data_IF_815637808889
#
_entry.id   IF_815637808889
#
_cell.length_a   1.000
_cell.length_b   1.000
_cell.length_c   1.000
_cell.angle_alpha   90.00
_cell.angle_beta   90.00
_cell.angle_gamma   90.00
#
_symmetry.space_group_name_H-M   'P 1'
#
loop_
_entity.id
_entity.type
_entity.pdbx_description
1 polymer ?
#
# COMPACT_ATOMS: atom_id res chain seq x y z
N UNK A 1 -25.14 9.64 -51.42
CA UNK A 1 -24.40 10.68 -51.41
C UNK A 1 -24.21 10.50 -49.34
N UNK A 2 -23.17 10.14 -48.92
CA UNK A 2 -22.89 9.82 -47.78
C UNK A 2 -22.28 11.55 -47.36
N UNK A 3 -22.81 12.09 -46.56
CA UNK A 3 -22.16 12.82 -45.14
C UNK A 3 -21.89 12.39 -43.89
N UNK A 4 -20.58 12.56 -43.98
CA UNK A 4 -19.41 12.02 -43.13
C UNK A 4 -19.89 13.88 -42.04
N UNK A 5 -20.22 13.91 -41.19
CA UNK A 5 -19.85 14.58 -39.96
C UNK A 5 -18.26 14.35 -39.37
N UNK A 6 -17.37 15.17 -39.58
CA UNK A 6 -16.05 14.90 -38.70
C UNK A 6 -16.31 16.04 -37.72
N UNK A 7 -16.48 15.50 -36.34
CA UNK A 7 -16.20 16.16 -34.89
C UNK A 7 -14.53 16.70 -34.60
N UNK A 8 -14.66 17.68 -35.27
CA UNK A 8 -12.84 17.82 -34.46
C UNK A 8 -12.89 18.11 -33.16
N UNK A 9 -12.29 17.87 -32.51
CA UNK A 9 -12.06 18.30 -30.82
C UNK A 9 -10.89 19.33 -30.57
N UNK A 10 -11.15 20.42 -30.55
CA UNK A 10 -10.15 21.26 -30.13
C UNK A 10 -10.00 21.25 -28.52
N UNK A 11 -8.81 20.95 -27.87
CA UNK A 11 -8.07 21.16 -26.90
C UNK A 11 -8.00 22.62 -27.26
N UNK A 12 -9.04 23.29 -26.11
CA UNK A 12 -8.30 24.87 -25.65
C UNK A 12 -7.63 25.00 -24.14
N UNK A 13 -6.30 25.10 -24.15
CA UNK A 13 -5.60 25.56 -23.05
C UNK A 13 -6.27 26.85 -22.48
N UNK A 14 -7.03 26.10 -21.42
CA UNK A 14 -7.60 27.91 -20.43
C UNK A 14 -6.70 27.76 -19.30
N UNK A 15 -5.93 28.74 -19.20
CA UNK A 15 -5.00 29.08 -17.95
C UNK A 15 -5.67 29.15 -16.69
N UNK A 16 -5.33 27.86 -15.88
CA UNK A 16 -6.03 28.50 -14.27
C UNK A 16 -5.16 29.16 -13.21
N UNK A 17 -6.00 30.34 -13.20
CA UNK A 17 -5.53 31.18 -12.09
C UNK A 17 -4.21 30.77 -10.80
N UNK A 18 -3.57 30.96 -10.80
CA UNK A 18 -2.58 30.34 -9.25
C UNK A 18 -3.18 30.96 -8.78
N UNK A 19 -3.47 30.10 -7.12
CA UNK A 19 -4.24 30.61 -6.35
C UNK A 19 -2.48 30.38 -5.04
N UNK A 20 -2.28 31.40 -4.31
CA UNK A 20 -1.24 31.21 -3.57
C UNK A 20 -1.23 29.80 -2.59
N UNK A 21 -0.63 29.00 -2.68
CA UNK A 21 -0.39 28.28 -1.61
C UNK A 21 0.46 28.85 -0.78
N UNK A 22 -0.05 29.18 0.58
CA UNK A 22 0.77 29.51 1.93
C UNK A 22 1.05 27.80 1.94
N UNK A 23 1.74 27.02 1.51
CA UNK A 23 2.18 25.10 2.60
C UNK A 23 2.68 26.06 3.98
N UNK A 24 2.24 25.60 4.85
CA UNK A 24 2.75 24.98 5.98
C UNK A 24 3.81 24.34 5.84
N UNK A 25 4.98 24.31 5.06
CA UNK A 25 6.00 23.69 5.76
C UNK A 25 6.32 23.50 7.20
N UNK A 26 5.64 21.99 6.98
CA UNK A 26 5.86 21.20 8.29
C UNK A 26 7.55 20.50 8.04
N UNK A 27 8.42 21.69 8.57
CA UNK A 27 9.87 20.74 8.89
C UNK A 27 9.62 19.35 9.28
N UNK A 28 10.01 18.52 8.85
CA UNK A 28 10.49 17.29 9.68
C UNK A 28 10.55 17.17 10.85
N UNK A 29 10.04 17.03 11.72
CA UNK A 29 10.45 16.82 13.57
C UNK A 29 12.34 16.12 13.84
N UNK A 30 13.08 16.78 14.22
CA UNK A 30 14.28 16.39 14.15
C UNK A 30 14.28 14.78 14.94
N UNK A 31 14.90 13.54 14.05
CA UNK A 31 14.77 12.34 14.24
C UNK A 31 15.00 12.11 16.17
N UNK A 32 15.53 13.06 17.16
CA UNK A 32 16.18 13.01 17.99
C UNK A 32 15.34 13.81 19.40
N UNK A 33 14.23 13.72 18.84
CA UNK A 33 13.19 14.71 19.61
C UNK A 33 13.19 13.24 20.82
N UNK A 34 12.98 13.58 22.29
CA UNK A 34 12.67 12.56 23.47
C UNK A 34 11.55 12.26 23.13
N UNK A 35 11.12 11.05 23.01
CA UNK A 35 10.09 10.53 22.60
C UNK A 35 9.08 10.09 20.67
N UNK A 36 10.13 10.56 20.08
CA UNK A 36 9.82 10.04 18.97
C UNK A 36 10.11 9.01 18.30
N UNK A 37 9.47 8.27 17.78
CA UNK A 37 9.80 6.78 17.08
C UNK A 37 10.99 6.26 16.25
N UNK A 38 11.87 5.49 17.12
CA UNK A 38 12.96 5.32 16.38
C UNK A 38 12.56 4.80 14.73
N UNK A 39 12.83 5.59 13.56
CA UNK A 39 13.14 5.36 12.26
C UNK A 39 14.31 3.60 12.20
N UNK A 40 13.74 2.68 11.67
CA UNK A 40 14.52 1.32 11.65
C UNK A 40 14.81 1.47 9.97
N UNK A 41 14.50 2.11 9.14
CA UNK A 41 14.52 2.31 7.46
C UNK A 41 13.89 1.39 7.07
N UNK A 42 12.87 0.47 7.45
CA UNK A 42 12.29 -0.75 7.20
C UNK A 42 13.36 -1.71 7.07
N UNK A 43 14.44 -2.26 8.27
CA UNK A 43 14.77 -3.25 8.62
C UNK A 43 14.18 -4.31 8.83
N UNK A 44 15.19 -5.61 8.56
CA UNK A 44 14.23 -6.45 8.42
C UNK A 44 14.26 -7.37 10.23
N UNK A 45 13.73 -8.45 9.70
CA UNK A 45 13.18 -9.36 11.03
C UNK A 45 12.88 -10.43 10.48
N UNK A 46 12.97 -12.00 9.92
CA UNK A 46 12.42 -12.99 9.71
C UNK A 46 12.42 -13.82 10.03
N UNK A 47 11.42 -15.04 9.85
CA UNK A 47 11.20 -16.34 10.51
C UNK A 47 10.49 -17.38 9.77
N UNK A 48 10.76 -18.58 10.11
CA UNK A 48 10.50 -19.80 9.19
C UNK A 48 9.29 -19.96 10.04
N UNK A 49 8.34 -20.80 9.51
CA UNK A 49 7.13 -21.50 10.10
C UNK A 49 6.39 -22.64 9.16
N UNK A 50 5.54 -23.84 9.22
CA UNK A 50 5.64 -24.88 8.67
C UNK A 50 3.80 -24.88 8.75
N UNK A 51 3.23 -24.89 7.57
CA UNK A 51 2.02 -25.11 7.59
C UNK A 51 1.33 -26.80 6.88
N UNK A 52 0.55 -27.73 7.58
CA UNK A 52 0.35 -29.17 7.08
C UNK A 52 -0.73 -28.82 6.17
N UNK A 53 -1.30 -29.81 5.27
CA UNK A 53 -2.31 -29.22 4.19
C UNK A 53 -3.75 -29.06 4.83
N UNK A 54 -4.45 -27.87 4.51
CA UNK A 54 -5.48 -27.42 5.34
C UNK A 54 -5.16 -26.98 7.06
N UNK A 55 -4.08 -26.34 6.79
CA UNK A 55 -3.90 -25.87 8.23
C UNK A 55 -3.95 -24.30 8.12
N UNK A 56 -3.65 -23.33 9.22
CA UNK A 56 -3.83 -22.30 9.28
C UNK A 56 -3.24 -21.84 10.75
N UNK A 57 -2.41 -20.75 10.27
CA UNK A 57 -1.61 -20.28 11.58
C UNK A 57 -2.45 -18.87 11.90
N UNK A 58 -2.39 -18.59 13.36
CA UNK A 58 -2.44 -17.32 13.34
C UNK A 58 -1.50 -16.64 14.63
N UNK A 59 -1.47 -15.90 14.43
CA UNK A 59 0.26 -15.36 15.30
C UNK A 59 0.09 -13.75 15.89
N UNK A 60 0.12 -13.16 17.27
CA UNK A 60 0.00 -12.08 17.71
C UNK A 60 1.38 -11.85 17.43
N UNK A 61 1.83 -10.33 16.48
CA UNK A 61 2.78 -9.83 15.73
C UNK A 61 3.91 -9.42 16.90
N UNK A 62 3.68 -9.00 18.06
CA UNK A 62 4.70 -8.76 19.19
C UNK A 62 5.22 -9.69 19.72
N UNK A 63 4.30 -10.85 19.57
CA UNK A 63 5.57 -12.13 20.06
C UNK A 63 6.11 -12.91 19.09
N UNK A 64 5.69 -13.24 17.67
CA UNK A 64 6.33 -13.49 16.80
C UNK A 64 7.44 -12.12 16.15
N UNK A 65 6.96 -11.12 15.84
CA UNK A 65 8.16 -9.83 16.02
C UNK A 65 8.42 -8.82 16.73
N UNK A 66 9.38 -9.16 18.18
CA UNK A 66 9.29 -8.57 19.28
C UNK A 66 10.36 -7.37 18.71
N UNK A 67 10.96 -7.28 17.57
CA UNK A 67 11.82 -5.91 17.79
C UNK A 67 11.33 -4.55 16.96
N UNK A 68 10.34 -4.57 16.31
CA UNK A 68 9.25 -3.56 15.64
C UNK A 68 8.35 -3.38 16.26
N UNK A 69 7.99 -2.02 16.16
CA UNK A 69 6.89 -1.42 16.94
C UNK A 69 5.92 -1.69 15.65
N UNK A 70 6.47 -0.83 14.62
CA UNK A 70 5.27 -1.04 13.11
C UNK A 70 6.03 -0.62 11.54
N UNK A 71 5.25 -1.52 10.84
CA UNK A 71 5.77 -1.60 9.59
C UNK A 71 4.75 -2.70 8.99
N UNK A 72 5.20 -3.25 7.79
CA UNK A 72 4.04 -4.65 6.80
C UNK A 72 5.34 -5.68 7.05
N UNK A 73 4.56 -6.75 6.21
CA UNK A 73 5.07 -8.68 6.33
C UNK A 73 4.86 -8.74 5.26
N UNK A 74 5.12 -9.55 4.71
CA UNK A 74 5.49 -10.52 3.42
C UNK A 74 5.73 -11.75 4.12
N UNK A 75 5.58 -12.70 3.31
CA UNK A 75 5.10 -13.99 3.53
C UNK A 75 5.17 -14.52 2.56
N UNK A 76 6.07 -15.57 2.05
CA UNK A 76 6.37 -16.15 1.15
C UNK A 76 6.42 -18.02 1.14
N UNK A 77 5.90 -18.50 0.26
CA UNK A 77 6.14 -20.06 0.24
C UNK A 77 7.77 -20.12 -0.16
N UNK A 78 8.30 -21.19 0.70
CA UNK A 78 9.97 -21.54 0.68
C UNK A 78 9.86 -23.07 0.79
N UNK A 79 11.25 -23.93 0.30
CA UNK A 79 11.28 -24.85 0.43
C UNK A 79 12.20 -25.05 1.98
N UNK A 80 12.81 -26.76 2.21
CA UNK A 80 13.32 -26.92 3.43
C UNK A 80 14.60 -26.38 3.61
N UNK A 81 15.42 -25.36 2.33
CA UNK A 81 16.97 -24.99 2.33
C UNK A 81 16.06 -23.40 2.41
N UNK A 82 15.03 -22.88 2.57
CA UNK A 82 14.62 -21.47 2.51
C UNK A 82 14.73 -20.62 1.31
N UNK A 83 14.74 -21.45 0.01
CA UNK A 83 14.45 -20.67 -1.48
C UNK A 83 12.73 -20.73 -1.56
N UNK A 84 12.89 -19.40 -1.90
CA UNK A 84 10.99 -19.16 -2.34
C UNK A 84 10.84 -20.14 -3.32
N UNK A 85 9.33 -20.49 -3.23
CA UNK A 85 9.07 -21.35 -4.53
C UNK A 85 7.42 -21.46 -5.04
N UNK A 86 7.24 -21.36 -5.87
CA UNK A 86 5.74 -21.79 -6.58
C UNK A 86 5.35 -22.46 -5.40
N UNK A 87 3.67 -21.96 -4.38
CA UNK A 87 2.95 -22.49 -4.06
C UNK A 87 1.57 -21.76 -4.18
N UNK A 88 0.81 -21.83 -4.93
CA UNK A 88 -0.10 -21.08 -5.22
C UNK A 88 -1.62 -21.35 -4.31
N UNK A 89 -1.51 -21.78 -3.00
CA UNK A 89 -2.13 -22.45 -2.11
C UNK A 89 -2.05 -21.04 -0.79
N UNK A 90 -1.23 -20.10 -0.76
CA UNK A 90 -1.92 -19.62 0.53
C UNK A 90 -2.48 -18.42 0.24
N UNK A 91 -3.40 -18.41 1.66
CA UNK A 91 -4.14 -17.05 1.41
C UNK A 91 -3.98 -16.36 3.05
N UNK A 92 -4.68 -14.86 3.29
CA UNK A 92 -4.32 -14.60 4.67
C UNK A 92 -4.52 -13.12 4.96
N UNK A 93 -4.59 -12.49 6.28
CA UNK A 93 -5.30 -11.74 6.79
C UNK A 93 -4.84 -10.76 8.00
N UNK A 94 -4.59 -9.68 7.93
CA UNK A 94 -4.59 -8.72 8.85
C UNK A 94 -5.73 -8.44 9.68
N UNK A 95 -5.44 -8.44 11.14
CA UNK A 95 -6.45 -7.83 11.61
C UNK A 95 -5.90 -6.55 12.78
N UNK A 96 -5.88 -5.38 12.83
CA UNK A 96 -5.05 -4.56 13.53
C UNK A 96 -6.96 -4.64 15.04
N UNK A 97 -6.14 -3.97 16.43
CA UNK A 97 -7.04 -3.20 17.24
C UNK A 97 -6.28 -2.41 17.99
N UNK A 98 -7.30 -1.38 17.46
CA UNK A 98 -6.91 -0.19 18.60
C UNK A 98 -7.44 -0.27 19.53
N UNK A 99 -6.99 -0.68 21.24
CA UNK A 99 -7.53 -0.42 22.25
C UNK A 99 -7.60 0.78 23.01
N UNK A 100 -6.86 1.93 22.19
CA UNK A 100 -6.58 3.42 22.72
C UNK A 100 -7.66 4.23 22.08
N UNK A 101 -8.13 4.32 20.88
CA UNK A 101 -9.11 4.74 19.87
C UNK A 101 -10.23 3.57 19.90
N UNK A 102 -10.37 2.62 20.78
CA UNK A 102 -11.45 1.64 20.67
C UNK A 102 -11.99 1.53 18.70
N UNK A 103 -10.92 1.04 18.16
CA UNK A 103 -11.82 0.45 16.83
C UNK A 103 -10.66 -0.64 16.48
N UNK A 104 -11.36 -1.96 15.46
CA UNK A 104 -10.25 -2.72 14.97
C UNK A 104 -10.68 -2.60 13.75
N UNK A 105 -9.68 -3.18 12.48
CA UNK A 105 -10.34 -3.36 11.70
C UNK A 105 -9.76 -4.56 10.76
N UNK A 106 -9.78 -5.15 9.78
CA UNK A 106 -9.27 -6.49 9.28
C UNK A 106 -9.24 -6.07 7.66
N UNK A 107 -7.86 -6.47 7.24
CA UNK A 107 -7.99 -6.47 5.73
C UNK A 107 -7.20 -7.99 4.95
N UNK A 108 -7.46 -8.05 3.82
CA UNK A 108 -7.12 -9.37 3.44
C UNK A 108 -5.50 -8.78 3.02
N UNK A 109 -4.44 -9.95 3.29
CA UNK A 109 -3.29 -9.85 2.48
C UNK A 109 -3.45 -9.56 1.15
N UNK A 110 -2.73 -8.50 0.23
CA UNK A 110 -2.58 -8.86 -1.03
C UNK A 110 -1.57 -9.81 -1.83
N UNK A 111 -2.61 -10.67 -1.94
CA UNK A 111 -1.68 -11.95 -2.39
C UNK A 111 -1.28 -11.96 -4.63
N UNK A 112 0.11 -12.29 -4.26
CA UNK A 112 0.59 -12.62 -5.53
C UNK A 112 0.96 -14.42 -6.17
N UNK A 113 0.55 -14.37 -7.49
CA UNK A 113 0.89 -16.23 -7.52
C UNK A 113 2.15 -15.82 -8.51
N UNK A 114 2.79 -17.13 -8.09
CA UNK A 114 4.30 -17.18 -8.95
C UNK A 114 3.76 -17.53 -10.04
N UNK A 115 4.67 -17.68 -11.17
CA UNK A 115 4.50 -17.39 -12.24
C UNK A 115 5.80 -18.41 -12.78
N UNK A 116 6.25 -19.29 -11.96
CA UNK A 116 6.96 -20.57 -12.17
C UNK A 116 5.98 -21.64 -11.37
N UNK A 117 6.32 -22.86 -12.00
CA UNK A 117 5.76 -23.93 -11.66
C UNK A 117 5.65 -24.61 -9.87
N UNK A 118 4.42 -25.15 -9.48
CA UNK A 118 4.81 -25.32 -7.95
C UNK A 118 6.17 -26.16 -7.93
N UNK A 119 6.47 -25.87 -6.32
CA UNK A 119 7.78 -26.34 -6.02
C UNK A 119 9.33 -25.71 -6.89
N UNK A 120 9.11 -25.23 -8.01
CA UNK A 120 10.09 -24.28 -8.90
C UNK A 120 10.73 -23.26 -7.92
N UNK A 121 12.16 -22.90 -7.69
CA UNK A 121 12.13 -21.65 -7.23
C UNK A 121 11.74 -20.33 -8.01
N UNK A 122 11.22 -19.78 -7.38
CA UNK A 122 10.82 -18.03 -8.12
C UNK A 122 11.96 -17.50 -8.08
N UNK A 123 12.93 -17.06 -7.42
CA UNK A 123 13.97 -16.35 -7.96
C UNK A 123 15.20 -16.66 -9.19
N UNK A 124 14.00 -16.54 -10.71
CA UNK A 124 14.75 -16.82 -12.01
C UNK A 124 16.05 -16.34 -12.29
N UNK A 125 16.56 -14.60 -11.83
CA UNK A 125 17.31 -13.92 -11.70
C UNK A 125 18.70 -13.65 -11.04
N UNK A 126 19.04 -14.67 -9.74
CA UNK A 126 19.15 -15.09 -9.03
C UNK A 126 20.19 -13.63 -8.14
N UNK A 127 19.04 -12.63 -7.93
CA UNK A 127 19.06 -11.48 -7.20
C UNK A 127 18.68 -11.58 -5.58
N UNK A 128 17.90 -12.34 -5.22
CA UNK A 128 17.59 -12.78 -4.24
C UNK A 128 15.94 -11.55 -3.48
N UNK A 129 15.43 -10.95 -4.57
CA UNK A 129 14.76 -9.99 -4.35
C UNK A 129 13.25 -11.05 -4.70
N UNK A 130 12.25 -10.78 -4.48
CA UNK A 130 10.63 -11.08 -5.12
C UNK A 130 10.28 -9.88 -6.02
N UNK A 131 10.74 -10.06 -7.22
CA UNK A 131 10.11 -10.15 -8.51
C UNK A 131 8.77 -9.53 -8.98
N UNK A 132 8.07 -8.90 -9.00
CA UNK A 132 6.53 -8.40 -8.78
C UNK A 132 6.48 -8.34 -10.55
N UNK A 133 6.90 -8.43 -12.06
CA UNK A 133 7.11 -8.56 -13.14
C UNK A 133 6.10 -9.71 -13.99
N UNK A 134 5.68 -10.43 -13.65
CA UNK A 134 5.03 -11.43 -14.24
C UNK A 134 6.11 -12.46 -14.84
N UNK A 135 7.28 -12.34 -14.30
CA UNK A 135 8.10 -13.59 -14.78
C UNK A 135 8.60 -14.48 -13.39
N UNK A 136 8.70 -14.10 -12.13
CA UNK A 136 8.70 -14.34 -10.98
C UNK A 136 7.27 -14.43 -10.07
N UNK A 137 6.64 -13.51 -9.96
CA UNK A 137 5.15 -13.46 -9.32
C UNK A 137 4.79 -12.70 -10.32
N UNK A 138 3.14 -12.34 -10.15
CA UNK A 138 2.14 -11.34 -10.48
C UNK A 138 2.87 -9.82 -10.79
N UNK A 139 2.37 -9.20 -11.64
CA UNK A 139 2.86 -8.01 -11.77
C UNK A 139 2.00 -7.20 -10.71
N UNK A 140 2.16 -5.94 -10.01
CA UNK A 140 1.49 -5.26 -9.29
C UNK A 140 0.51 -3.98 -10.39
N UNK A 141 -0.31 -3.62 -9.32
CA UNK A 141 -1.10 -2.42 -9.87
C UNK A 141 -0.64 -1.28 -10.16
N UNK A 142 -0.90 -0.61 -11.90
CA UNK A 142 0.09 0.82 -11.84
C UNK A 142 -0.61 2.10 -11.28
N UNK A 143 -1.97 1.99 -10.65
CA UNK A 143 -2.49 2.97 -10.27
C UNK A 143 -3.99 2.30 -9.37
N UNK A 144 -4.21 3.21 -8.08
CA UNK A 144 -5.01 2.50 -7.52
C UNK A 144 -6.74 3.59 -6.92
N UNK A 145 -7.22 2.85 -7.01
CA UNK A 145 -8.86 3.51 -6.96
C UNK A 145 -9.55 3.01 -5.85
N UNK A 146 -9.96 4.40 -5.04
CA UNK A 146 -10.62 4.34 -3.62
C UNK A 146 -12.19 5.11 -3.84
N UNK A 147 -13.18 3.81 -3.87
CA UNK A 147 -14.23 4.68 -4.53
C UNK A 147 -15.07 5.41 -3.52
N UNK A 148 -14.85 5.86 -2.30
CA UNK A 148 -14.82 6.82 -1.82
C UNK A 148 -14.40 7.02 -0.69
N UNK A 149 -14.36 7.94 0.36
CA UNK A 149 -13.99 8.55 1.15
C UNK A 149 -14.85 9.62 1.77
N UNK A 150 -15.59 9.90 3.27
CA UNK A 150 -16.64 10.63 3.74
C UNK A 150 -14.76 11.73 4.35
N UNK A 151 -15.55 12.83 3.87
CA UNK A 151 -14.70 14.14 4.61
C UNK A 151 -14.57 14.52 5.94
N UNK A 152 -13.18 14.79 6.09
CA UNK A 152 -13.00 14.90 8.12
C UNK A 152 -13.69 16.08 8.36
N UNK A 153 -13.14 16.02 9.75
CA UNK A 153 -13.87 17.35 10.52
C UNK A 153 -13.62 17.08 12.04
N UNK A 154 -13.27 17.86 12.91
CA UNK A 154 -12.92 18.35 14.59
C UNK A 154 -14.06 16.88 15.37
N UNK A 155 -14.90 16.76 14.88
CA UNK A 155 -16.21 15.74 15.17
C UNK A 155 -15.73 14.10 14.85
N UNK A 156 -14.76 13.68 13.97
CA UNK A 156 -14.59 12.83 13.38
C UNK A 156 -13.46 12.72 13.37
N UNK A 157 -12.52 10.91 13.61
CA UNK A 157 -10.93 10.88 13.38
C UNK A 157 -10.88 10.81 11.91
N UNK A 158 -10.19 11.24 11.29
CA UNK A 158 -10.03 11.12 10.16
C UNK A 158 -9.15 9.45 9.35
N UNK A 159 -10.26 9.29 8.08
CA UNK A 159 -9.65 8.27 7.39
C UNK A 159 -8.04 8.29 7.23
N UNK A 160 -7.56 7.05 7.02
CA UNK A 160 -5.86 6.91 7.06
C UNK A 160 -5.79 6.06 5.83
N UNK A 161 -4.94 6.27 4.91
CA UNK A 161 -4.14 5.18 3.93
C UNK A 161 -2.53 4.79 5.11
N UNK A 162 -2.39 3.59 4.10
CA UNK A 162 -1.14 2.78 4.47
C UNK A 162 -0.76 3.07 2.93
N UNK A 163 0.72 2.88 2.72
CA UNK A 163 1.25 3.19 1.87
C UNK A 163 2.56 2.08 1.80
N UNK A 164 2.82 1.39 0.58
CA UNK A 164 3.76 0.46 0.69
C UNK A 164 4.78 0.81 -0.57
N UNK A 165 5.65 1.10 -0.86
CA UNK A 165 6.48 1.41 -1.65
C UNK A 165 7.12 0.23 -2.56
N UNK A 166 6.76 -0.28 -4.10
CA UNK A 166 7.08 -1.34 -4.73
C UNK A 166 8.20 -1.65 -5.78
N UNK A 167 8.73 -0.51 -5.28
CA UNK A 167 10.16 0.39 -6.19
C UNK A 167 11.13 0.47 -5.43
N UNK A 168 12.56 0.43 -5.49
CA UNK A 168 13.55 1.31 -4.87
C UNK A 168 14.00 0.76 -3.60
N UNK A 169 12.53 0.19 -3.21
CA UNK A 169 12.83 0.10 -1.48
C UNK A 169 13.55 1.03 -0.42
N UNK A 170 14.28 0.40 0.69
CA UNK A 170 14.48 1.22 1.93
C UNK A 170 15.43 2.60 1.20
N UNK A 171 16.32 2.46 0.47
CA UNK A 171 16.64 3.96 0.05
C UNK A 171 16.21 5.13 -0.62
N UNK A 172 14.71 4.45 -0.88
CA UNK A 172 13.98 5.21 -1.58
C UNK A 172 12.83 5.83 -1.03
N UNK A 173 12.69 7.16 -1.84
CA UNK A 173 11.73 8.02 -1.20
C UNK A 173 10.33 8.40 -2.59
N UNK A 174 9.51 7.20 -2.44
CA UNK A 174 8.37 7.44 -2.84
C UNK A 174 7.43 8.44 -3.15
N UNK A 175 7.03 8.93 -4.15
CA UNK A 175 6.60 10.13 -3.79
C UNK A 175 5.33 9.73 -5.07
N UNK A 176 3.58 9.96 -4.37
CA UNK A 176 2.76 9.46 -5.04
C UNK A 176 1.62 10.85 -5.45
N UNK A 177 1.04 10.52 -7.03
CA UNK A 177 0.54 11.34 -7.22
C UNK A 177 -1.16 11.40 -6.93
N UNK A 178 -1.85 11.82 -6.26
CA UNK A 178 -3.66 12.06 -5.59
C UNK A 178 -4.41 12.60 -7.07
N UNK A 179 -5.55 12.47 -7.44
CA UNK A 179 -6.44 13.21 -8.26
C UNK A 179 -7.81 12.69 -7.07
N UNK A 180 -8.23 13.48 -6.61
CA UNK A 180 -9.05 13.75 -5.77
C UNK A 180 -10.45 14.34 -6.52
N UNK A 181 -11.90 13.64 -6.47
CA UNK A 181 -12.95 14.48 -6.77
C UNK A 181 -13.87 14.47 -6.11
N UNK A 182 -14.44 15.24 -5.86
CA UNK A 182 -15.86 15.57 -5.17
C UNK A 182 -16.84 14.73 -5.63
N UNK A 183 -17.97 14.99 -4.96
CA UNK A 183 -19.44 14.27 -5.62
C UNK A 183 -19.91 14.83 -6.91
N UNK A 184 -19.65 16.09 -7.19
CA UNK A 184 -19.73 16.81 -8.52
C UNK A 184 -18.88 17.29 -9.31
N UNK A 185 -17.84 15.75 -9.10
CA UNK A 185 -17.15 15.81 -10.49
C UNK A 185 -16.10 17.01 -10.45
N UNK A 186 -16.11 17.85 -9.88
CA UNK A 186 -14.64 19.08 -9.19
C UNK A 186 -13.54 18.14 -8.64
N UNK A 187 -12.41 18.12 -9.72
CA UNK A 187 -11.33 17.50 -9.10
C UNK A 187 -9.46 18.74 -8.70
N UNK A 188 -9.19 17.75 -7.68
CA UNK A 188 -7.82 18.19 -6.54
C UNK A 188 -6.58 17.12 -7.17
N UNK A 189 -6.14 18.26 -6.87
CA UNK A 189 -4.46 17.32 -6.95
C UNK A 189 -3.35 17.35 -5.54
N UNK A 190 -2.88 16.24 -5.84
CA UNK A 190 -2.21 16.43 -4.12
C UNK A 190 -1.14 15.21 -4.57
N UNK A 191 0.16 15.74 -3.64
CA UNK A 191 1.01 14.62 -3.74
C UNK A 191 1.47 14.50 -2.28
N UNK A 192 1.78 13.07 -2.35
CA UNK A 192 2.27 12.73 -0.89
C UNK A 192 3.62 11.76 -1.20
N UNK A 193 4.68 12.09 -0.39
CA UNK A 193 6.36 11.58 -0.22
C UNK A 193 6.20 10.60 1.05
N UNK A 194 6.68 9.27 0.99
CA UNK A 194 7.10 8.52 2.07
C UNK A 194 8.29 7.52 1.63
N UNK A 195 9.09 7.23 2.84
CA UNK A 195 9.92 6.47 2.62
C UNK A 195 9.79 4.64 2.60
N UNK A 196 9.78 3.64 2.23
CA UNK A 196 9.31 2.51 2.08
C UNK A 196 8.05 2.13 2.70
N UNK A 197 7.72 2.07 3.64
CA UNK A 197 6.06 2.16 4.19
C UNK A 197 5.62 3.39 5.27
N UNK A 198 4.43 3.87 5.20
CA UNK A 198 3.62 5.00 5.74
C UNK A 198 2.36 4.92 5.85
N UNK A 199 2.01 5.32 7.25
CA UNK A 199 0.37 5.07 7.60
C UNK A 199 -0.19 6.64 7.90
N UNK A 200 -0.56 7.44 6.70
CA UNK A 200 -0.93 8.69 7.09
C UNK A 200 -2.27 9.13 7.11
N UNK A 201 -2.93 10.01 7.67
CA UNK A 201 -4.07 10.40 7.66
C UNK A 201 -4.59 11.22 6.18
N UNK A 202 -5.54 11.19 5.55
CA UNK A 202 -6.06 11.52 4.24
C UNK A 202 -5.67 13.36 4.12
N UNK A 203 -5.84 13.53 5.41
CA UNK A 203 -5.88 15.35 5.70
C UNK A 203 -4.37 15.61 6.16
N UNK A 204 -3.51 14.63 6.09
CA UNK A 204 -2.13 15.02 5.53
C UNK A 204 -1.70 15.23 4.20
N UNK A 205 -2.33 14.56 3.52
CA UNK A 205 -2.08 14.64 2.03
C UNK A 205 -2.32 16.04 1.56
N UNK A 206 -3.49 16.55 1.92
CA UNK A 206 -4.33 17.23 1.29
C UNK A 206 -5.91 17.52 2.41
N UNK A 207 -6.14 19.15 1.75
CA UNK A 207 -7.24 19.65 2.76
C UNK A 207 -8.13 19.16 2.09
N UNK A 208 -8.18 18.81 0.31
CA UNK A 208 -9.16 17.92 -0.60
C UNK A 208 -10.19 17.42 0.80
N UNK A 209 -9.58 16.80 1.40
CA UNK A 209 -10.22 15.55 2.37
C UNK A 209 -10.85 15.98 3.42
N UNK A 210 -11.07 17.22 3.65
CA UNK A 210 -11.99 17.85 4.65
C UNK A 210 -12.92 18.03 4.12
N UNK A 211 -14.29 17.98 4.98
CA UNK A 211 -15.53 18.20 4.87
C UNK A 211 -15.68 19.76 4.79
N UNK A 212 -14.73 20.74 5.47
CA UNK A 212 -15.32 22.16 5.58
C UNK A 212 -14.81 22.88 3.95
N UNK A 213 -13.75 22.12 3.72
CA UNK A 213 -13.27 22.44 2.46
C UNK A 213 -14.14 21.83 0.91
N UNK A 214 -14.78 20.95 1.50
CA UNK A 214 -15.64 19.87 0.56
C UNK A 214 -17.18 20.69 0.40
N UNK A 215 -17.67 20.99 1.56
CA UNK A 215 -18.84 22.34 1.52
C UNK A 215 -18.49 23.79 0.52
N UNK A 216 -17.12 24.03 0.54
CA UNK A 216 -17.03 25.92 -0.07
C UNK A 216 -16.41 25.34 -1.80
N UNK A 217 -17.26 24.11 -2.31
CA UNK A 217 -16.75 24.01 -4.00
C UNK A 217 -18.00 23.44 -4.31
N UNK A 218 -18.18 23.47 -6.12
CA UNK A 218 -18.99 23.19 -6.23
C UNK A 218 -19.66 21.31 -5.79
N UNK A 219 -21.14 21.60 -4.74
CA UNK A 219 -21.04 19.87 -4.25
C UNK A 219 -22.42 20.19 -4.24
N UNK A 220 -22.66 18.62 -4.41
CA UNK A 220 -23.80 18.39 -4.53
C UNK A 220 -24.67 18.27 -2.84
N UNK A 221 -25.42 19.48 -2.28
CA UNK A 221 -25.56 19.11 -0.76
C UNK A 221 -26.57 18.07 -0.69
N UNK A 222 -27.41 17.37 -1.32
CA UNK A 222 -28.12 16.36 -0.95
C UNK A 222 -27.31 14.93 -0.80
N UNK A 223 -26.11 14.79 -1.53
CA UNK A 223 -24.91 13.74 -1.35
C UNK A 223 -24.35 13.66 -0.49
N UNK A 224 -24.69 13.04 0.55
CA UNK A 224 -24.13 13.48 2.20
C UNK A 224 -24.07 11.99 2.63
N UNK A 225 -22.90 11.39 2.98
CA UNK A 225 -22.75 10.57 3.91
C UNK A 225 -22.45 10.77 5.48
N UNK A 226 -23.86 10.45 6.45
CA UNK A 226 -23.31 11.10 7.93
C UNK A 226 -23.54 12.37 7.97
N UNK A 227 -24.06 13.37 7.46
CA UNK A 227 -24.16 14.63 7.47
C UNK A 227 -22.60 15.49 6.53
N UNK A 228 -21.83 14.65 6.00
CA UNK A 228 -20.43 15.13 5.35
C UNK A 228 -20.62 14.78 4.26
N UNK A 229 -20.01 15.85 3.52
CA UNK A 229 -19.60 15.64 2.31
C UNK A 229 -18.45 14.53 1.94
N UNK A 230 -18.51 13.75 0.97
CA UNK A 230 -17.83 12.84 0.26
C UNK A 230 -17.49 13.28 -1.04
N UNK A 231 -16.58 12.21 -1.51
CA UNK A 231 -15.78 12.27 -3.11
C UNK A 231 -14.84 10.71 -3.26
N UNK A 232 -14.52 10.47 -4.06
CA UNK A 232 -13.44 9.53 -4.74
C UNK A 232 -12.38 9.96 -5.10
N UNK A 233 -11.30 8.93 -5.03
CA UNK A 233 -9.45 9.83 -5.10
C UNK A 233 -8.94 8.39 -6.17
N UNK A 234 -8.11 8.27 -6.76
CA UNK A 234 -7.23 7.50 -7.47
C UNK A 234 -5.67 8.13 -6.79
N UNK A 235 -4.85 7.07 -7.06
CA UNK A 235 -3.43 7.32 -6.49
C UNK A 235 -2.48 6.47 -8.03
N UNK A 236 -1.47 7.03 -7.80
CA UNK A 236 -0.52 5.98 -8.58
C UNK A 236 0.75 6.82 -8.12
N UNK A 237 2.06 6.09 -8.26
CA UNK A 237 2.99 6.60 -8.07
C UNK A 237 3.79 7.44 -8.77
N UNK A 238 4.71 8.69 -8.67
CA UNK A 238 4.86 9.70 -9.42
C UNK A 238 6.12 9.53 -9.95
N UNK A 239 7.16 9.57 -9.02
CA UNK A 239 8.53 8.90 -8.82
C UNK A 239 8.97 8.71 -7.55
N UNK A 240 10.10 7.65 -7.59
CA UNK A 240 11.15 7.05 -6.62
C UNK A 240 11.93 7.38 -6.68
N UNK A 241 13.13 8.33 -5.89
CA UNK A 241 14.30 8.40 -5.95
C UNK A 241 15.38 7.81 -4.72
N UNK A 242 16.32 7.91 -5.15
CA UNK A 242 17.49 8.02 -3.96
C UNK A 242 18.95 8.75 -4.36
N UNK A 243 20.12 8.48 -3.97
CA UNK A 243 20.82 9.06 -3.97
C UNK A 243 21.65 9.14 -5.23
N UNK A 244 20.85 7.57 -5.49
CA UNK A 244 21.58 7.50 -7.47
C UNK A 244 21.01 6.83 -8.54
N UNK A 245 19.82 7.18 -7.95
CA UNK A 245 18.46 6.52 -9.01
C UNK A 245 17.13 7.41 -9.00
N UNK A 246 16.55 7.00 -10.43
CA UNK A 246 15.05 7.49 -9.74
C UNK A 246 14.48 6.98 -10.59
N UNK A 247 13.26 6.21 -10.54
CA UNK A 247 12.20 5.39 -11.12
C UNK A 247 11.29 6.15 -11.11
N UNK A 248 10.65 6.43 -12.45
CA UNK A 248 9.55 6.81 -12.53
C UNK A 248 8.39 6.08 -12.96
N UNK A 249 7.11 6.25 -12.53
CA UNK A 249 5.95 5.68 -12.03
C UNK A 249 5.95 4.76 -11.29
N UNK A 250 6.65 4.77 -9.84
CA UNK A 250 6.80 3.23 -9.31
C UNK A 250 5.38 2.51 -8.94
N UNK A 251 5.55 1.32 -9.03
CA UNK A 251 4.22 0.55 -8.54
C UNK A 251 4.09 0.95 -6.93
N UNK A 252 3.15 1.14 -6.16
CA UNK A 252 2.60 0.77 -4.69
C UNK A 252 1.08 0.18 -4.64
N UNK A 253 1.88 -0.43 -3.42
CA UNK A 253 0.47 -1.10 -2.36
C UNK A 253 -0.28 0.18 -1.64
N UNK A 254 -1.41 0.18 -1.58
CA UNK A 254 -2.41 1.05 -0.83
C UNK A 254 -3.31 0.18 0.11
N UNK A 255 -3.62 0.13 1.70
CA UNK A 255 -4.66 -0.27 1.94
C UNK A 255 -5.73 0.98 2.51
N UNK A 256 -6.75 1.65 2.03
CA UNK A 256 -7.41 2.60 2.49
C UNK A 256 -8.79 1.96 3.88
N UNK A 257 -8.34 3.18 5.00
CA UNK A 257 -9.11 2.93 6.45
C UNK A 257 -9.81 3.66 6.36
N UNK A 258 -11.00 3.47 6.28
CA UNK A 258 -12.32 4.46 6.40
C UNK A 258 -12.55 4.40 7.80
N UNK A 259 -12.91 5.89 8.29
CA UNK A 259 -13.22 6.02 9.35
C UNK A 259 -14.24 6.97 9.60
N UNK A 260 -15.47 6.48 10.62
CA UNK A 260 -16.73 7.44 10.36
C UNK A 260 -16.93 7.40 12.11
N UNK A 261 -16.54 8.57 13.19
CA UNK A 261 -16.88 8.24 14.18
C UNK A 261 -15.53 7.26 15.34
N UNK A 262 -16.67 6.39 16.06
CA UNK A 262 -16.07 5.14 16.69
C UNK A 262 -16.06 4.05 15.55
N UNK A 263 -16.41 3.82 14.44
CA UNK A 263 -17.04 2.44 13.41
C UNK A 263 -15.17 3.06 12.50
N UNK A 264 -14.46 2.13 11.91
CA UNK A 264 -13.47 1.90 10.96
C UNK A 264 -13.87 0.76 10.31
N UNK A 265 -13.45 0.51 8.58
CA UNK A 265 -13.57 -0.25 7.71
C UNK A 265 -12.00 -0.05 7.28
N UNK A 266 -11.90 -1.56 6.65
CA UNK A 266 -10.46 -1.12 5.74
C UNK A 266 -11.02 -1.96 4.28
N UNK A 267 -10.36 -1.62 3.24
CA UNK A 267 -10.60 -2.07 2.49
C UNK A 267 -9.54 -1.94 1.23
N UNK A 268 -8.79 -3.44 0.42
CA UNK A 268 -8.02 -3.27 -0.62
C UNK A 268 -8.96 -1.98 -1.73
N UNK A 269 -7.86 -0.61 -2.24
CA UNK A 269 -8.55 -0.03 -3.37
C UNK A 269 -8.61 -1.04 -4.86
N UNK A 270 -9.82 -0.47 -5.51
CA UNK A 270 -9.57 -1.37 -6.84
C UNK A 270 -8.15 -0.92 -7.90
N UNK A 271 -7.90 -1.82 -8.51
CA UNK A 271 -6.17 -1.60 -8.69
C UNK A 271 -6.64 -1.68 -10.58
N UNK A 272 -5.90 -0.72 -11.46
CA UNK A 272 -5.87 -0.76 -12.81
C UNK A 272 -4.35 -0.57 -12.97
N UNK A 273 -4.81 -0.85 -14.20
CA UNK A 273 -3.15 -1.76 -15.12
C UNK A 273 -2.41 -2.81 -14.42
N UNK A 274 -0.83 -2.82 -14.91
CA UNK A 274 0.10 -3.79 -14.46
C UNK A 274 1.18 -2.43 -14.66
N UNK A 275 2.03 -2.95 -13.68
CA UNK A 275 3.04 -2.26 -13.51
C UNK A 275 4.30 -3.12 -12.98
N UNK A 276 6.04 -3.60 -13.27
CA UNK A 276 6.77 -4.42 -12.56
C UNK A 276 7.33 -3.57 -11.31
N UNK A 277 7.15 -4.07 -10.74
CA UNK A 277 7.56 -3.96 -8.86
C UNK A 277 8.66 -4.50 -8.37
N UNK A 278 9.35 -4.59 -7.40
CA UNK A 278 10.00 -5.36 -6.14
C UNK A 278 9.52 -5.22 -5.12
N UNK A 279 9.68 -6.24 -4.02
CA UNK A 279 9.64 -5.71 -2.82
C UNK A 279 10.54 -5.53 -2.13
N UNK A 280 10.68 -4.21 -1.63
CA UNK A 280 12.16 -4.08 -1.19
C UNK A 280 13.34 -4.04 -1.28
N UNK A 281 14.02 -4.03 -2.51
CA UNK A 281 15.22 -3.67 -2.77
C UNK A 281 16.06 -2.67 -1.85
N UNK A 282 17.03 -3.10 -1.48
CA UNK A 282 18.14 -2.16 -0.55
C UNK A 282 19.15 -1.94 -0.95
N UNK A 283 19.26 -1.98 -2.41
CA UNK A 283 20.81 -1.15 -2.82
C UNK A 283 19.84 0.13 -3.69
N UNK A 284 20.94 2.01 -3.14
CA UNK A 284 20.79 2.81 -3.66
C UNK A 284 20.19 2.42 -4.91
N UNK A 285 20.73 1.77 -5.93
CA UNK A 285 20.72 1.66 -7.24
C UNK A 285 19.10 1.22 -7.76
N UNK A 286 18.45 0.97 -6.82
CA UNK A 286 17.37 -0.27 -6.92
C UNK A 286 17.97 -1.32 -7.07
N UNK A 287 17.24 -2.42 -7.01
CA UNK A 287 17.35 -4.12 -7.24
C UNK A 287 16.22 -4.75 -7.76
N UNK A 288 16.42 -5.67 -8.32
CA UNK A 288 14.79 -6.01 -8.74
C UNK A 288 14.47 -5.72 -10.25
N UNK A 289 13.50 -5.55 -10.38
CA UNK A 289 12.74 -5.49 -11.57
C UNK A 289 12.25 -4.15 -12.29
N UNK A 290 11.85 -3.51 -11.01
CA UNK A 290 11.54 -1.75 -11.05
C UNK A 290 12.47 -1.00 -11.80
N UNK A 291 12.51 -1.64 -13.04
CA UNK A 291 13.73 -0.74 -14.11
C UNK A 291 13.26 0.74 -13.97
N UNK A 292 13.96 1.79 -14.02
CA UNK A 292 13.33 3.20 -14.58
C UNK A 292 12.87 2.86 -16.43
N UNK A 293 11.76 3.23 -16.43
CA UNK A 293 10.86 2.78 -17.77
C UNK A 293 10.27 2.07 -17.95
N UNK A 294 10.00 1.13 -17.23
CA UNK A 294 9.74 -0.33 -17.18
C UNK A 294 7.97 -0.16 -17.85
N UNK A 295 7.46 -0.99 -19.36
CA UNK A 295 5.87 -0.38 -19.66
C UNK A 295 5.14 -0.74 -18.46
N UNK A 296 4.45 0.32 -18.69
CA UNK A 296 3.03 0.05 -17.96
C UNK A 296 1.91 -0.37 -18.92
N UNK A 297 1.17 -1.91 -18.59
CA UNK A 297 -0.19 -1.96 -19.64
C UNK A 297 -0.93 -1.77 -18.77
N UNK A 298 -1.55 -0.11 -19.02
CA UNK A 298 -2.70 0.22 -18.86
C UNK A 298 -4.41 -0.41 -19.00
N UNK A 299 -4.28 -1.60 -20.15
CA UNK A 299 -5.16 -2.08 -20.15
C UNK A 299 -4.91 -3.45 -19.68
N UNK A 300 -4.56 -3.85 -18.63
CA UNK A 300 -3.87 -4.75 -17.68
C UNK A 300 -4.99 -5.27 -16.54
N UNK A 301 -5.37 -6.42 -16.18
CA UNK A 301 -6.42 -6.66 -15.27
C UNK A 301 -6.01 -7.01 -14.04
N UNK A 302 -5.72 -6.94 -13.00
CA UNK A 302 -5.38 -7.97 -11.91
C UNK A 302 -6.71 -8.09 -11.44
N UNK A 303 -6.63 -9.08 -10.56
CA UNK A 303 -8.17 -10.22 -9.70
C UNK A 303 -6.98 -11.12 -8.53
N UNK A 304 -7.69 -9.90 -7.71
CA UNK A 304 -7.09 -9.92 -6.31
C UNK A 304 -8.19 -11.42 -5.74
N UNK A 305 -7.31 -11.65 -4.36
CA UNK A 305 -8.35 -12.73 -3.42
C UNK A 305 -8.43 -13.97 -4.12
N UNK A 306 -7.13 -14.34 -4.75
CA UNK A 306 -6.94 -15.84 -4.96
C UNK A 306 -5.92 -16.09 -4.02
N UNK A 307 -5.74 -17.83 -3.94
CA UNK A 307 -4.41 -18.19 -3.15
C UNK A 307 -3.20 -17.72 -4.03
N UNK A 308 -1.87 -17.61 -3.35
CA UNK A 308 -1.22 -17.11 -4.14
C UNK A 308 0.46 -17.74 -2.91
N UNK A 309 1.51 -17.61 -3.91
CA UNK A 309 2.63 -18.11 -3.26
C UNK A 309 3.13 -17.14 -2.67
N UNK A 310 2.75 -15.56 -2.42
CA UNK A 310 3.34 -14.64 -1.88
C UNK A 310 2.48 -13.79 -1.27
N UNK A 311 2.53 -13.34 -0.26
CA UNK A 311 1.22 -12.35 0.62
C UNK A 311 2.39 -11.04 1.45
N UNK A 312 1.70 -9.97 0.87
CA UNK A 312 2.15 -8.58 1.57
C UNK A 312 0.93 -8.46 2.31
N UNK A 313 1.05 -8.43 3.19
CA UNK A 313 0.49 -7.79 4.48
C UNK A 313 0.32 -6.14 4.61
N UNK A 314 -0.62 -5.29 4.73
CA UNK A 314 -0.16 -4.11 4.44
C UNK A 314 0.45 -3.25 5.61
N UNK A 315 0.36 -4.11 7.40
CA UNK A 315 1.02 -3.41 8.92
C UNK A 315 0.84 -4.48 9.02
N UNK A 316 1.45 -4.07 10.19
CA UNK A 316 1.60 -4.42 11.64
C UNK A 316 1.72 -3.18 12.43
N UNK A 317 1.47 -3.50 13.74
CA UNK A 317 1.73 -2.32 15.20
C UNK A 317 1.38 -3.02 16.41
N UNK A 318 2.66 -2.98 16.79
CA UNK A 318 3.17 -3.36 18.38
C UNK A 318 3.38 -2.70 18.95
N UNK A 319 2.89 -1.19 18.86
CA UNK A 319 2.82 -0.49 20.07
C UNK A 319 2.09 -0.58 20.85
N UNK A 320 2.28 0.25 22.66
CA UNK A 320 1.12 -0.18 23.10
C UNK A 320 -0.26 0.08 23.11
N UNK A 321 -0.98 -0.52 23.86
CA UNK A 321 -2.43 -0.76 23.23
C UNK A 321 -3.02 -0.96 21.95
N UNK A 322 -1.99 -1.38 21.15
CA UNK A 322 -2.34 -2.15 20.06
C UNK A 322 -1.97 -3.57 20.03
N UNK A 323 -2.82 -4.22 19.28
CA UNK A 323 -2.66 -6.10 18.52
C UNK A 323 -2.64 -5.75 17.09
N UNK A 324 -1.94 -6.44 16.96
CA UNK A 324 -1.71 -7.11 15.45
C UNK A 324 -2.04 -8.69 15.21
N UNK A 325 -2.97 -9.03 14.61
CA UNK A 325 -2.85 -10.51 14.46
C UNK A 325 -3.03 -10.62 12.86
N UNK A 326 -2.06 -11.48 12.56
CA UNK A 326 -1.53 -12.48 11.11
C UNK A 326 -2.43 -13.98 11.16
N UNK A 327 -2.63 -14.00 10.05
CA UNK A 327 -3.33 -15.12 9.63
C UNK A 327 -2.96 -15.62 8.10
N UNK A 328 -2.41 -16.83 8.80
CA UNK A 328 -2.11 -17.39 6.99
C UNK A 328 -2.76 -18.94 7.12
N UNK A 329 -3.10 -19.36 5.92
CA UNK A 329 -3.98 -20.63 5.51
C UNK A 329 -3.08 -21.16 4.46
N UNK A 330 -2.63 -22.55 4.43
CA UNK A 330 -2.32 -23.51 3.53
C UNK A 330 -3.97 -23.73 2.91
N UNK A 331 -4.19 -23.57 1.98
CA UNK A 331 -5.36 -24.11 1.49
C UNK A 331 -5.46 -25.51 0.49
N UNK A 332 -3.80 -26.03 0.39
CA UNK A 332 -3.50 -27.42 -0.71
C UNK A 332 -4.13 -28.57 0.79
N UNK A 333 -4.51 -29.42 0.00
CA UNK A 333 -4.94 -30.44 0.76
C UNK A 333 -4.00 -31.83 0.57
N UNK A 334 -2.98 -31.19 0.15
CA UNK A 334 -2.17 -32.44 0.23
C UNK A 334 -0.61 -32.58 0.95
N UNK A 335 -0.12 -31.17 0.10
CA UNK A 335 0.76 -31.03 0.57
C UNK A 335 1.12 -29.76 1.73
N UNK A 336 2.53 -29.88 2.17
CA UNK A 336 2.98 -28.92 3.42
C UNK A 336 3.84 -28.29 2.82
N UNK A 337 3.64 -26.82 3.34
CA UNK A 337 4.71 -25.92 2.77
C UNK A 337 5.17 -25.51 4.26
N UNK A 338 6.68 -24.57 3.92
CA UNK A 338 7.33 -23.89 4.85
C UNK A 338 6.84 -22.77 4.38
N UNK A 339 6.93 -21.50 5.03
CA UNK A 339 6.56 -20.24 4.48
C UNK A 339 7.52 -19.49 5.63
N UNK A 340 7.93 -18.09 4.98
CA UNK A 340 8.99 -17.06 5.21
C UNK A 340 8.14 -15.99 5.70
N UNK A 341 8.13 -15.69 7.15
CA UNK A 341 7.52 -14.26 7.11
C UNK A 341 8.43 -13.42 7.74
N UNK A 342 9.11 -12.40 6.45
CA UNK A 342 10.02 -11.33 6.72
C UNK A 342 8.92 -10.09 7.13
N UNK A 343 9.08 -9.68 8.15
CA UNK A 343 8.71 -8.70 8.76
C UNK A 343 9.78 -7.27 8.45
N UNK A 344 9.37 -5.91 7.86
CA UNK A 344 9.96 -4.86 7.41
C UNK A 344 9.31 -3.84 8.68
N UNK A 345 10.79 -3.37 9.37
CA UNK A 345 10.52 -2.83 10.47
C UNK A 345 10.45 -1.43 9.99
N UNK A 346 9.20 -0.09 9.88
CA UNK A 346 9.66 1.09 9.74
C UNK A 346 10.08 2.01 11.18
N UNK A 347 9.57 1.40 12.11
CA UNK A 347 9.92 2.08 13.84
C UNK A 347 10.00 0.97 14.77
N UNK A 348 11.25 1.15 15.43
CA UNK A 348 11.61 0.51 16.38
C UNK A 348 10.51 0.43 17.37
N UNK A 349 10.61 -0.87 18.26
CA UNK A 349 10.11 -1.07 19.63
C UNK A 349 10.55 0.04 20.39
N UNK A 350 9.41 0.68 20.97
CA UNK A 350 9.72 2.23 21.81
C UNK A 350 10.13 1.23 22.93
N UNK A 351 11.15 1.44 23.69
CA UNK A 351 11.86 1.20 25.01
C UNK A 351 11.27 2.00 25.88
N UNK A 352 9.99 1.42 26.19
CA UNK A 352 9.61 2.01 27.82
C UNK A 352 10.60 1.86 28.48
#
# INVERSE_FOLDING_TARGET
MQHRTTILAAFLLGAAPALSSAEPSLAPTPPDAPGAPIDLGCSEFDRFEELTPNDTLTLVVNVHNPEHAQGFLVVAAADETGEHIGFDALIGQTMVIDGIERFEYSVNALDYRAKVARGEATDLNGDGYRDLDGLEYERTAAELLVPRFIGASPAVTPSKLILIGLAGGADFDTTVDFLIANDNEEVFSAEHTFNCWDKISLTTVSNAFLSSFLTSTDHNVLEHAAGRENGWFRMRGAVANSVSTSVANPPIAAVYVERVGSYSVADLPFELGLANGSLLPRGAQGGGVAAVGAPVDAAGRIARRKPGSLLLYPEFDNRGGMVSLITVTNTDPVDDVRVHFVYYGKYGADMM
#
